data_IF_624803470104
#
_entry.id   IF_624803470104
#
_cell.length_a   1.000
_cell.length_b   1.000
_cell.length_c   1.000
_cell.angle_alpha   90.00
_cell.angle_beta   90.00
_cell.angle_gamma   90.00
#
_symmetry.space_group_name_H-M   'P 1'
#
loop_
_entity.id
_entity.type
_entity.pdbx_description
1 polymer ?
#
# COMPACT_ATOMS: atom_id res chain seq x y z
N UNK A 1 -39.92 21.66 23.81
CA UNK A 1 -38.93 21.25 24.58
C UNK A 1 -38.64 19.89 23.99
N UNK A 2 -39.44 19.27 23.45
CA UNK A 2 -38.97 17.69 23.03
C UNK A 2 -37.69 17.99 21.86
N UNK A 3 -37.55 18.98 21.44
CA UNK A 3 -36.73 19.29 20.09
C UNK A 3 -34.78 19.25 20.29
N UNK A 4 -35.03 20.01 21.30
CA UNK A 4 -33.78 20.39 22.40
C UNK A 4 -33.18 18.91 22.96
N UNK A 5 -34.14 18.42 24.15
CA UNK A 5 -33.73 16.80 24.38
C UNK A 5 -32.75 16.18 23.78
N UNK A 6 -33.34 15.84 21.98
CA UNK A 6 -32.70 15.28 20.82
C UNK A 6 -31.24 15.67 20.44
N UNK A 7 -31.18 17.03 20.73
CA UNK A 7 -30.08 17.96 19.97
C UNK A 7 -28.91 17.53 21.29
N UNK A 8 -29.26 17.59 22.33
CA UNK A 8 -28.26 17.56 23.66
C UNK A 8 -27.92 15.94 23.62
N UNK A 9 -29.10 14.97 23.59
CA UNK A 9 -28.37 13.75 23.16
C UNK A 9 -27.05 13.45 22.09
N UNK A 10 -27.39 14.30 21.15
CA UNK A 10 -26.52 13.90 20.04
C UNK A 10 -25.26 14.51 20.13
N UNK A 11 -25.15 15.57 20.55
CA UNK A 11 -23.82 16.03 20.82
C UNK A 11 -23.34 15.36 22.17
N UNK A 12 -23.53 15.05 23.01
CA UNK A 12 -22.93 13.85 24.53
C UNK A 12 -22.76 12.76 23.71
N UNK A 13 -23.59 12.18 22.75
CA UNK A 13 -23.10 10.47 22.28
C UNK A 13 -22.35 11.14 21.49
N UNK A 14 -21.54 12.00 20.75
CA UNK A 14 -20.69 12.50 19.86
C UNK A 14 -19.18 12.75 20.44
N UNK A 15 -19.81 13.31 21.69
CA UNK A 15 -18.69 13.75 22.52
C UNK A 15 -17.53 12.78 23.25
N UNK A 16 -18.62 11.53 23.79
CA UNK A 16 -18.37 10.09 24.21
C UNK A 16 -17.62 9.19 23.20
N UNK A 17 -17.86 9.48 21.98
CA UNK A 17 -17.73 8.48 20.58
C UNK A 17 -15.97 9.51 20.65
N UNK A 18 -15.55 10.27 20.43
CA UNK A 18 -14.55 10.69 20.00
C UNK A 18 -13.66 10.89 21.14
N UNK A 19 -13.82 11.08 22.63
CA UNK A 19 -13.00 10.44 23.51
C UNK A 19 -12.58 9.04 23.71
N UNK A 20 -13.16 8.38 23.25
CA UNK A 20 -13.09 6.41 23.24
C UNK A 20 -11.69 6.62 21.96
N UNK A 21 -11.96 7.09 21.00
CA UNK A 21 -10.84 6.73 19.74
C UNK A 21 -9.43 7.61 20.19
N UNK A 22 -9.60 9.00 20.70
CA UNK A 22 -8.59 9.37 21.34
C UNK A 22 -7.69 8.29 22.02
N UNK A 23 -8.45 8.23 23.22
CA UNK A 23 -7.67 7.05 24.35
C UNK A 23 -7.31 5.87 23.56
N UNK A 24 -8.06 5.00 22.31
CA UNK A 24 -7.51 4.17 22.19
C UNK A 24 -5.87 4.33 21.00
N UNK A 25 -5.95 5.53 20.42
CA UNK A 25 -4.63 5.93 19.68
C UNK A 25 -3.69 6.12 20.99
N UNK A 26 -4.30 6.84 22.11
CA UNK A 26 -3.16 7.02 23.18
C UNK A 26 -2.31 5.59 23.52
N UNK A 27 -3.47 4.73 23.79
CA UNK A 27 -2.79 3.45 24.65
C UNK A 27 -1.80 3.09 23.50
N UNK A 28 -1.99 2.88 22.38
CA UNK A 28 -0.95 2.48 20.99
C UNK A 28 0.36 3.10 21.18
N UNK A 29 -0.42 4.62 21.37
CA UNK A 29 0.85 5.19 21.12
C UNK A 29 2.18 4.91 22.54
N UNK A 30 1.49 5.15 23.44
CA UNK A 30 2.15 4.35 24.87
C UNK A 30 2.82 3.46 24.59
N UNK A 31 1.86 2.21 23.75
CA UNK A 31 2.76 0.77 24.07
C UNK A 31 3.89 1.17 22.72
N UNK A 32 3.90 1.80 21.62
CA UNK A 32 4.88 1.83 20.74
C UNK A 32 6.22 2.47 21.29
N UNK A 33 6.19 3.60 22.50
CA UNK A 33 6.88 4.40 22.82
C UNK A 33 7.46 3.53 23.54
N UNK A 34 7.04 2.50 24.70
CA UNK A 34 7.37 2.10 25.34
C UNK A 34 8.67 0.89 24.50
N UNK A 35 8.92 1.06 23.31
CA UNK A 35 10.49 0.74 22.66
C UNK A 35 11.22 1.85 22.50
N UNK A 36 12.00 2.27 23.15
CA UNK A 36 12.67 3.54 23.49
C UNK A 36 13.20 3.95 22.13
N UNK A 37 13.46 2.30 20.88
CA UNK A 37 14.52 2.93 19.61
C UNK A 37 12.66 3.60 18.77
N UNK A 38 11.83 3.80 19.11
CA UNK A 38 10.81 4.18 18.01
C UNK A 38 10.67 5.76 18.44
N UNK A 39 10.35 6.43 16.78
CA UNK A 39 11.08 7.64 16.78
C UNK A 39 9.37 8.25 16.40
N UNK A 40 8.59 8.21 15.66
CA UNK A 40 7.72 9.04 15.53
C UNK A 40 6.36 7.89 15.03
N UNK A 41 5.01 8.21 14.91
CA UNK A 41 3.89 7.13 14.82
C UNK A 41 2.51 7.83 14.19
N UNK A 42 1.91 8.03 13.55
CA UNK A 42 0.50 8.79 12.50
C UNK A 42 -0.03 7.18 13.39
N UNK A 43 -1.29 8.08 13.73
CA UNK A 43 -2.60 6.23 13.77
C UNK A 43 -4.09 7.42 12.95
N UNK A 44 -4.13 6.71 12.10
CA UNK A 44 -5.19 7.30 11.27
C UNK A 44 -6.45 6.21 11.51
N UNK A 45 -7.79 6.83 11.63
CA UNK A 45 -9.04 6.19 12.22
C UNK A 45 -10.36 6.54 10.99
N UNK A 46 -10.97 5.99 10.82
CA UNK A 46 -11.98 5.85 9.93
C UNK A 46 -13.11 5.13 10.62
N UNK A 47 -14.69 5.67 11.11
CA UNK A 47 -15.49 5.37 11.56
C UNK A 47 -16.89 5.83 11.13
N UNK A 48 -17.54 5.43 10.46
CA UNK A 48 -18.36 6.04 9.69
C UNK A 48 -18.12 6.91 8.52
N UNK A 49 -18.78 8.49 9.11
CA UNK A 49 -18.64 9.47 8.54
C UNK A 49 -17.10 10.32 8.76
N UNK A 50 -16.67 10.34 9.74
CA UNK A 50 -15.35 10.68 10.37
C UNK A 50 -14.16 9.80 10.16
N UNK A 51 -13.15 10.97 10.00
CA UNK A 51 -11.95 10.35 9.52
C UNK A 51 -11.31 11.39 10.97
N UNK A 52 -9.86 11.00 11.79
CA UNK A 52 -9.39 11.93 12.73
C UNK A 52 -7.75 11.09 12.72
N UNK A 53 -7.00 11.69 12.65
CA UNK A 53 -5.72 11.29 12.71
C UNK A 53 -4.91 12.08 13.80
N UNK A 54 -4.17 11.45 14.77
CA UNK A 54 -3.66 11.42 15.53
C UNK A 54 -1.69 11.41 15.34
N UNK A 55 -0.87 11.85 16.21
CA UNK A 55 0.38 12.28 15.29
C UNK A 55 1.44 12.47 16.91
N UNK A 56 2.10 11.42 16.66
CA UNK A 56 3.06 11.11 18.32
C UNK A 56 4.55 11.05 17.64
N UNK A 57 5.69 11.13 18.38
CA UNK A 57 6.90 11.72 18.27
C UNK A 57 7.09 12.64 17.27
N UNK A 58 8.52 12.40 16.59
CA UNK A 58 9.67 13.21 15.94
C UNK A 58 9.72 12.42 14.53
N UNK A 59 10.26 13.73 13.37
CA UNK A 59 10.49 13.25 12.32
C UNK A 59 11.55 12.45 12.58
N UNK A 60 12.53 13.18 12.68
CA UNK A 60 14.05 12.83 13.05
C UNK A 60 14.42 12.86 14.58
N UNK A 61 15.23 11.80 14.68
CA UNK A 61 15.87 11.32 16.09
C UNK A 61 16.88 12.59 16.46
N UNK A 62 17.69 13.46 15.24
CA UNK A 62 18.46 14.46 15.99
C UNK A 62 18.19 16.03 15.81
N UNK A 63 17.17 16.42 15.48
CA UNK A 63 16.10 17.06 15.36
C UNK A 63 14.60 17.06 15.63
N UNK A 64 14.34 17.90 16.61
CA UNK A 64 12.97 17.46 17.06
C UNK A 64 12.13 18.59 15.96
N UNK A 65 11.61 17.54 15.38
CA UNK A 65 10.40 18.40 14.26
C UNK A 65 9.60 17.44 14.79
N UNK A 66 8.45 17.89 15.12
CA UNK A 66 6.92 16.56 15.65
C UNK A 66 6.23 16.59 14.12
N UNK A 67 5.89 15.19 14.41
CA UNK A 67 4.98 14.77 13.28
C UNK A 67 3.58 15.28 13.34
N UNK A 68 3.41 15.80 12.32
CA UNK A 68 1.90 16.49 11.72
C UNK A 68 1.07 16.18 10.56
N UNK A 69 -0.38 16.15 10.28
CA UNK A 69 -0.73 16.34 9.28
C UNK A 69 -0.38 16.12 7.98
N UNK A 70 0.94 17.27 7.92
CA UNK A 70 1.83 17.61 6.45
C UNK A 70 2.93 16.60 6.51
N UNK A 71 3.22 15.62 7.48
CA UNK A 71 4.22 14.86 7.62
C UNK A 71 4.25 13.64 6.32
N UNK A 72 5.21 13.66 5.66
CA UNK A 72 5.24 12.19 4.73
C UNK A 72 6.14 10.98 5.04
N UNK A 73 5.27 10.24 4.84
CA UNK A 73 5.95 8.55 5.64
C UNK A 73 6.01 7.47 4.12
N UNK A 74 6.88 6.98 3.81
CA UNK A 74 6.87 6.22 2.91
C UNK A 74 6.24 4.88 3.86
N UNK A 75 5.45 4.79 2.37
CA UNK A 75 4.37 3.56 2.87
C UNK A 75 4.97 2.13 2.41
N UNK A 76 5.74 1.93 1.77
CA UNK A 76 6.42 1.09 1.27
C UNK A 76 5.16 -0.24 0.56
N UNK A 77 4.83 -1.09 1.10
CA UNK A 77 3.94 -2.32 0.38
C UNK A 77 2.55 -1.51 -0.02
N UNK A 78 2.26 -0.80 1.40
CA UNK A 78 0.82 -0.40 1.02
C UNK A 78 0.74 0.47 -0.29
N UNK A 79 1.67 1.12 -1.01
CA UNK A 79 2.14 1.06 -2.43
C UNK A 79 1.31 0.22 -3.61
N UNK A 80 1.44 -0.95 -3.66
CA UNK A 80 0.54 -2.07 -4.04
C UNK A 80 -0.97 -1.85 -4.40
N UNK A 81 -1.92 -1.27 -3.41
CA UNK A 81 -3.07 -0.82 -3.67
C UNK A 81 -3.35 0.39 -4.29
N UNK A 82 -2.74 1.32 -4.80
CA UNK A 82 -2.48 2.26 -5.50
C UNK A 82 -2.28 1.77 -6.85
N UNK A 83 -1.06 0.70 -7.22
CA UNK A 83 -1.01 0.10 -8.27
C UNK A 83 -2.31 -0.36 -8.75
N UNK A 84 -2.74 -1.69 -7.92
CA UNK A 84 -4.07 -2.17 -7.98
C UNK A 84 -5.00 -1.53 -8.70
N UNK A 85 -5.08 -0.23 -7.87
CA UNK A 85 -6.35 0.62 -8.59
C UNK A 85 -6.33 1.70 -9.71
N UNK A 86 -5.02 1.59 -10.47
CA UNK A 86 -4.34 2.16 -11.92
C UNK A 86 -5.06 1.09 -12.39
N UNK A 87 -4.84 0.01 -12.27
CA UNK A 87 -4.87 -1.35 -12.89
C UNK A 87 -6.95 -1.65 -13.04
N UNK A 88 -7.26 -1.53 -12.03
CA UNK A 88 -8.74 -1.51 -11.89
C UNK A 88 -9.51 -0.11 -12.76
N UNK A 89 -8.65 0.76 -12.66
CA UNK A 89 -8.82 2.16 -13.52
C UNK A 89 -8.67 2.16 -15.01
N UNK A 90 -7.75 1.46 -15.17
CA UNK A 90 -7.69 1.24 -16.84
C UNK A 90 -8.44 0.22 -17.34
N UNK A 91 -9.14 -0.79 -16.43
CA UNK A 91 -9.95 -1.70 -16.71
C UNK A 91 -11.63 -1.11 -17.00
N UNK A 92 -11.86 -0.27 -16.14
CA UNK A 92 -13.05 0.23 -15.98
C UNK A 92 -13.11 1.31 -17.54
N UNK A 93 -12.08 1.90 -17.42
CA UNK A 93 -11.71 3.15 -19.26
C UNK A 93 -11.87 2.16 -20.04
N UNK A 94 -11.96 0.41 -19.89
CA UNK A 94 -11.97 -0.80 -21.11
C UNK A 94 -10.35 -0.02 -21.91
N UNK A 95 -9.22 -0.29 -21.13
CA UNK A 95 -7.77 0.47 -21.68
C UNK A 95 -7.11 -0.72 -21.53
N UNK A 96 -7.12 -1.41 -20.48
CA UNK A 96 -6.79 -2.87 -20.17
C UNK A 96 -7.75 -3.72 -20.22
N UNK A 97 -7.37 -5.51 -19.34
CA UNK A 97 -8.23 -6.06 -19.32
C UNK A 97 -7.15 -7.15 -18.02
N UNK A 98 -7.61 -7.20 -16.73
CA UNK A 98 -6.64 -7.57 -16.26
C UNK A 98 -6.30 -9.22 -16.52
N UNK A 99 -7.22 -9.89 -16.97
CA UNK A 99 -7.30 -10.99 -17.78
C UNK A 99 -6.03 -10.96 -19.14
N UNK A 100 -5.88 -10.12 -19.65
CA UNK A 100 -5.14 -10.13 -20.56
C UNK A 100 -3.95 -10.68 -20.13
N UNK A 101 -3.44 -11.82 -21.55
CA UNK A 101 -1.97 -12.33 -21.50
C UNK A 101 -1.04 -11.17 -21.08
N UNK A 102 0.23 -11.25 -20.34
CA UNK A 102 1.12 -10.44 -20.13
C UNK A 102 2.33 -10.00 -21.30
N UNK A 103 2.24 -11.14 -22.02
CA UNK A 103 2.95 -11.33 -23.80
C UNK A 103 2.45 -10.21 -24.69
N UNK A 104 0.53 -9.94 -24.42
CA UNK A 104 0.02 -8.87 -25.28
C UNK A 104 0.56 -6.86 -24.77
N UNK A 105 1.41 -7.45 -23.98
CA UNK A 105 1.85 -5.48 -23.29
C UNK A 105 3.85 -6.07 -23.00
N UNK A 106 4.04 -6.69 -23.63
CA UNK A 106 5.68 -7.00 -23.45
C UNK A 106 6.17 -7.06 -24.84
N UNK A 107 7.33 -6.62 -25.77
CA UNK A 107 8.08 -6.62 -26.83
C UNK A 107 7.84 -8.31 -27.28
N UNK A 108 7.84 -8.45 -28.78
CA UNK A 108 7.71 -9.75 -28.82
C UNK A 108 9.08 -10.71 -28.45
N UNK A 109 10.11 -10.11 -29.07
CA UNK A 109 11.27 -10.61 -28.56
C UNK A 109 11.82 -11.22 -27.43
N UNK A 110 11.02 -10.55 -26.15
CA UNK A 110 10.83 -11.13 -24.93
C UNK A 110 10.00 -12.23 -24.27
N UNK A 111 8.68 -12.47 -25.14
CA UNK A 111 7.82 -13.61 -25.17
C UNK A 111 8.15 -14.79 -26.00
N UNK A 112 8.37 -14.30 -27.11
CA UNK A 112 8.51 -15.25 -27.90
C UNK A 112 9.25 -16.68 -27.92
N UNK A 113 8.68 -17.47 -27.78
CA UNK A 113 9.03 -19.09 -27.55
C UNK A 113 8.78 -19.24 -26.32
N UNK A 114 8.77 -18.56 -25.18
CA UNK A 114 8.11 -18.92 -23.66
C UNK A 114 7.09 -19.25 -23.73
N UNK A 115 6.61 -20.44 -22.72
CA UNK A 115 5.76 -21.75 -22.00
C UNK A 115 4.83 -20.77 -21.45
N UNK A 116 5.26 -19.69 -21.02
CA UNK A 116 4.35 -18.76 -20.32
C UNK A 116 3.85 -17.50 -21.01
N UNK A 117 3.56 -17.37 -22.22
CA UNK A 117 3.93 -16.71 -22.59
C UNK A 117 2.19 -16.40 -23.20
N UNK A 118 1.65 -17.83 -22.92
CA UNK A 118 0.16 -18.38 -22.89
C UNK A 118 -0.89 -18.11 -21.29
N UNK A 119 0.41 -18.26 -20.58
CA UNK A 119 -0.72 -18.83 -19.50
C UNK A 119 -0.55 -17.02 -18.53
N UNK A 120 0.31 -16.72 -18.03
CA UNK A 120 0.62 -15.66 -17.38
C UNK A 120 -0.46 -14.16 -17.59
N UNK A 121 -1.60 -13.86 -16.73
CA UNK A 121 -2.13 -12.58 -16.96
C UNK A 121 -1.80 -11.66 -16.38
N UNK A 122 -2.39 -10.33 -16.47
CA UNK A 122 -1.90 -9.50 -15.45
C UNK A 122 -2.18 -9.49 -14.27
N UNK A 123 -3.59 -10.21 -14.06
CA UNK A 123 -4.62 -10.14 -12.17
C UNK A 123 -3.29 -11.15 -11.77
N UNK A 124 -2.38 -12.02 -12.20
CA UNK A 124 -1.65 -13.16 -11.82
C UNK A 124 -0.29 -12.25 -11.36
N UNK A 125 0.25 -10.96 -11.59
CA UNK A 125 1.17 -10.61 -11.39
C UNK A 125 0.36 -9.50 -10.13
N UNK A 126 -0.44 -8.70 -10.15
CA UNK A 126 -1.45 -8.28 -8.75
C UNK A 126 -1.78 -8.95 -7.93
N UNK A 127 -1.89 -10.31 -8.07
CA UNK A 127 -2.27 -10.84 -6.61
C UNK A 127 -1.12 -11.89 -6.74
N UNK A 128 0.11 -12.09 -7.05
CA UNK A 128 1.56 -13.04 -6.59
C UNK A 128 1.39 -14.26 -7.06
N UNK A 129 0.49 -14.69 -7.97
CA UNK A 129 0.40 -15.72 -8.80
C UNK A 129 0.79 -16.46 -9.92
N UNK A 130 1.72 -15.95 -10.22
CA UNK A 130 2.36 -15.57 -11.53
C UNK A 130 3.55 -16.36 -11.91
N UNK A 131 4.41 -16.94 -10.71
CA UNK A 131 5.46 -18.05 -10.88
C UNK A 131 6.80 -17.13 -11.51
N UNK A 132 6.69 -15.92 -11.59
CA UNK A 132 7.62 -15.59 -12.35
C UNK A 132 8.77 -14.90 -10.80
N UNK A 133 10.35 -14.67 -11.01
CA UNK A 133 11.33 -14.36 -10.27
C UNK A 133 10.81 -14.15 -9.52
N UNK A 134 11.06 -14.00 -7.83
CA UNK A 134 10.95 -12.93 -6.67
C UNK A 134 12.41 -12.77 -5.84
N UNK A 135 12.50 -11.78 -5.85
CA UNK A 135 13.52 -11.18 -4.94
C UNK A 135 13.62 -10.26 -4.11
N UNK A 136 12.80 -10.80 -2.50
CA UNK A 136 12.09 -9.90 -1.56
C UNK A 136 13.04 -10.22 -0.37
N UNK A 137 13.98 -11.08 -0.73
CA UNK A 137 15.15 -11.41 0.33
C UNK A 137 16.51 -10.74 -0.13
N UNK A 138 17.58 -10.13 0.74
CA UNK A 138 19.58 -9.76 0.46
C UNK A 138 19.80 -10.61 -0.13
N UNK A 139 19.52 -11.91 0.33
CA UNK A 139 20.28 -12.85 -0.02
C UNK A 139 20.19 -13.44 -1.92
N UNK A 140 18.71 -13.10 -1.78
CA UNK A 140 18.57 -13.45 -3.85
C UNK A 140 18.86 -11.92 -4.33
N UNK A 141 18.86 -11.03 -3.92
CA UNK A 141 19.32 -9.82 -4.55
C UNK A 141 20.84 -9.80 -4.38
N UNK A 142 21.63 -10.35 -3.75
CA UNK A 142 22.78 -10.53 -3.65
C UNK A 142 23.34 -10.98 -4.66
N UNK A 143 22.66 -12.14 -5.25
CA UNK A 143 22.78 -12.87 -6.39
C UNK A 143 22.97 -12.58 -7.74
N UNK A 144 22.27 -11.19 -7.85
CA UNK A 144 22.58 -10.62 -9.07
C UNK A 144 23.59 -10.18 -9.19
N UNK A 145 24.11 -9.89 -10.39
CA UNK A 145 25.13 -9.41 -11.16
C UNK A 145 25.12 -7.97 -10.95
N UNK A 146 26.18 -6.44 -10.43
CA UNK A 146 25.85 -5.76 -10.49
C UNK A 146 24.50 -5.37 -9.12
N UNK A 147 24.96 -6.16 -7.86
CA UNK A 147 24.13 -5.81 -6.53
C UNK A 147 24.89 -5.00 -5.58
N UNK A 148 24.51 -3.83 -5.46
CA UNK A 148 24.85 -2.89 -4.38
C UNK A 148 24.08 -2.65 -3.43
N UNK A 149 24.93 -2.84 -1.98
CA UNK A 149 24.30 -2.93 -0.92
C UNK A 149 23.75 -1.61 -0.72
N UNK A 150 24.13 -0.18 -1.05
CA UNK A 150 23.79 1.16 -0.63
C UNK A 150 22.76 1.00 -1.84
N UNK A 151 22.73 0.58 -2.71
CA UNK A 151 21.38 0.73 -3.81
C UNK A 151 21.23 -0.46 -3.98
N UNK A 152 20.33 -1.53 -3.24
CA UNK A 152 20.23 -2.80 -3.83
C UNK A 152 18.99 -3.12 -5.22
N UNK A 153 18.66 -1.55 -5.42
CA UNK A 153 17.14 -2.09 -6.48
C UNK A 153 17.49 -0.82 -7.51
N UNK A 154 18.45 -0.38 -7.32
CA UNK A 154 18.99 0.28 -8.64
C UNK A 154 19.10 -0.21 -10.05
N UNK A 155 19.80 -2.05 -9.56
CA UNK A 155 19.65 -2.73 -10.89
C UNK A 155 19.08 -3.28 -11.66
N UNK A 156 17.53 -2.56 -10.71
CA UNK A 156 16.47 -3.04 -11.62
C UNK A 156 15.92 -1.78 -12.76
N UNK A 157 16.53 -2.11 -13.83
CA UNK A 157 16.32 -1.37 -14.83
C UNK A 157 15.45 -1.83 -15.69
N UNK A 158 14.34 -1.08 -16.43
CA UNK A 158 13.72 -1.88 -17.40
C UNK A 158 14.29 -2.46 -18.53
N UNK A 159 15.23 -2.38 -18.88
CA UNK A 159 15.66 -3.55 -19.74
C UNK A 159 16.50 -4.35 -18.92
N UNK A 160 16.99 -4.53 -17.71
CA UNK A 160 17.47 -5.35 -16.80
C UNK A 160 15.71 -6.80 -16.66
N UNK A 161 15.15 -5.89 -16.13
CA UNK A 161 13.90 -6.53 -15.67
C UNK A 161 13.09 -7.58 -16.81
N UNK A 162 13.09 -6.59 -18.01
CA UNK A 162 12.75 -7.15 -19.13
C UNK A 162 13.64 -8.61 -19.60
N UNK A 163 15.04 -8.38 -19.23
CA UNK A 163 16.06 -9.48 -19.69
C UNK A 163 15.32 -10.39 -18.65
N UNK A 164 15.51 -10.56 -17.63
CA UNK A 164 14.73 -11.40 -16.26
C UNK A 164 14.02 -12.17 -16.63
N UNK A 165 13.11 -11.52 -17.13
CA UNK A 165 11.53 -12.03 -17.67
C UNK A 165 11.92 -12.54 -19.06
N UNK A 166 12.86 -12.71 -20.03
CA UNK A 166 13.51 -13.25 -20.85
C UNK A 166 13.83 -14.45 -20.67
N UNK A 167 14.63 -14.12 -19.58
CA UNK A 167 15.55 -15.45 -19.38
C UNK A 167 14.90 -16.75 -18.21
N UNK A 168 13.60 -16.54 -17.95
CA UNK A 168 12.60 -17.25 -17.14
C UNK A 168 12.39 -18.07 -18.37
N UNK A 169 12.44 -19.26 -18.25
CA UNK A 169 11.90 -20.55 -19.06
C UNK A 169 10.95 -21.32 -18.22
N UNK A 170 11.34 -21.60 -16.99
CA UNK A 170 10.09 -22.41 -15.68
C UNK A 170 9.60 -21.39 -15.33
N UNK A 171 8.32 -21.49 -14.67
CA UNK A 171 7.73 -20.37 -13.38
C UNK A 171 7.91 -21.17 -12.35
N UNK A 172 7.72 -20.55 -11.02
CA UNK A 172 8.16 -21.22 -9.87
C UNK A 172 6.49 -21.07 -9.37
N UNK A 173 5.69 -22.27 -9.04
CA UNK A 173 4.56 -21.93 -8.19
C UNK A 173 3.28 -21.32 -8.70
N UNK A 174 3.25 -21.66 -9.97
CA UNK A 174 2.14 -20.98 -10.70
C UNK A 174 1.00 -21.09 -10.43
N UNK A 175 -0.18 -19.92 -10.17
CA UNK A 175 -1.16 -19.91 -9.86
C UNK A 175 -1.36 -19.85 -7.80
N UNK A 176 -0.26 -20.23 -7.53
CA UNK A 176 -0.46 -20.35 -5.75
C UNK A 176 0.65 -18.73 -5.53
N UNK A 177 0.01 -18.36 -4.46
CA UNK A 177 0.37 -17.19 -4.00
C UNK A 177 1.86 -17.04 -3.44
N UNK A 178 2.80 -16.28 -4.05
CA UNK A 178 4.35 -15.85 -3.51
C UNK A 178 4.31 -14.95 -3.57
N UNK A 179 4.82 -13.89 -3.04
CA UNK A 179 4.87 -12.94 -2.91
C UNK A 179 5.84 -12.00 -3.46
N UNK A 180 6.12 -11.32 -4.50
CA UNK A 180 6.78 -10.60 -5.45
C UNK A 180 6.52 -8.99 -6.04
N UNK A 181 7.89 -8.28 -5.48
CA UNK A 181 8.07 -7.06 -5.44
C UNK A 181 8.18 -7.06 -7.53
N UNK A 182 8.98 -8.32 -7.82
CA UNK A 182 9.50 -7.89 -9.24
C UNK A 182 8.20 -7.65 -10.04
N UNK A 183 7.32 -9.04 -9.70
CA UNK A 183 5.86 -9.39 -10.31
C UNK A 183 5.15 -7.96 -10.31
N UNK A 184 5.13 -7.07 -9.46
CA UNK A 184 4.53 -5.77 -9.58
C UNK A 184 4.93 -4.76 -10.48
N UNK A 185 6.22 -4.66 -10.20
CA UNK A 185 6.96 -3.95 -11.24
C UNK A 185 6.85 -3.97 -12.86
N UNK A 186 7.19 -5.88 -12.75
CA UNK A 186 6.62 -6.19 -14.40
C UNK A 186 4.83 -5.55 -14.93
N UNK A 187 3.80 -5.92 -13.82
CA UNK A 187 2.39 -5.46 -13.88
C UNK A 187 2.69 -3.19 -14.32
N UNK A 188 3.42 -2.82 -13.42
CA UNK A 188 3.94 -1.18 -13.68
C UNK A 188 4.45 -1.11 -14.91
N UNK A 189 5.34 -1.92 -15.93
CA UNK A 189 5.79 -1.99 -17.47
C UNK A 189 4.98 -2.05 -18.25
N UNK A 190 3.78 -3.25 -17.93
CA UNK A 190 2.68 -3.73 -19.08
C UNK A 190 1.74 -2.93 -18.79
N UNK A 191 1.41 -1.75 -17.80
CA UNK A 191 0.39 -0.83 -17.82
C UNK A 191 1.01 0.19 -18.61
N UNK A 192 2.54 0.74 -18.21
CA UNK A 192 3.23 2.03 -19.38
C UNK A 192 3.01 1.43 -20.78
N UNK A 193 3.83 -0.11 -20.97
CA UNK A 193 3.25 -0.43 -22.54
C UNK A 193 1.73 -0.23 -23.05
N UNK A 194 1.26 -0.53 -22.37
CA UNK A 194 -0.41 -0.62 -22.83
C UNK A 194 -0.80 0.43 -23.50
N UNK A 195 -0.33 1.59 -22.47
CA UNK A 195 -0.95 3.16 -22.78
C UNK A 195 0.11 3.95 -22.93
N UNK A 196 1.46 4.04 -23.46
CA UNK A 196 2.42 4.52 -24.46
C UNK A 196 2.58 5.78 -23.33
N UNK A 197 2.66 5.31 -21.84
CA UNK A 197 3.56 6.94 -20.93
C UNK A 197 4.22 5.64 -19.98
N UNK A 198 4.48 6.65 -18.78
CA UNK A 198 4.95 6.45 -17.84
C UNK A 198 4.16 5.96 -16.37
N UNK A 199 4.55 5.20 -15.44
CA UNK A 199 4.17 4.69 -14.70
C UNK A 199 3.87 5.65 -13.47
N UNK A 200 4.67 7.10 -13.88
CA UNK A 200 4.40 7.99 -12.58
C UNK A 200 3.05 9.33 -13.23
N UNK A 201 3.20 8.97 -14.79
CA UNK A 201 1.76 9.33 -15.39
C UNK A 201 0.60 8.98 -14.94
N UNK A 202 0.76 7.27 -15.11
CA UNK A 202 -0.68 6.68 -14.31
C UNK A 202 -0.69 7.20 -13.53
N UNK A 203 -0.01 7.23 -12.20
CA UNK A 203 0.31 7.48 -10.63
C UNK A 203 -0.88 9.11 -10.65
N UNK A 204 -0.05 10.04 -11.68
CA UNK A 204 -0.57 11.00 -11.11
C UNK A 204 -1.82 11.22 -11.94
N UNK A 205 -2.59 10.46 -13.17
CA UNK A 205 -3.48 10.84 -13.89
C UNK A 205 -4.88 9.88 -12.57
N UNK A 206 -4.72 8.36 -12.55
CA UNK A 206 -5.87 7.59 -12.17
C UNK A 206 -5.27 7.41 -10.56
N UNK A 207 -4.42 8.04 -9.50
CA UNK A 207 -4.48 7.94 -8.10
C UNK A 207 -4.54 9.80 -7.70
N UNK A 208 -3.51 10.64 -7.88
CA UNK A 208 -3.30 11.88 -7.44
C UNK A 208 -4.30 12.73 -8.11
N UNK A 209 -4.56 12.90 -9.33
CA UNK A 209 -5.53 14.51 -9.77
C UNK A 209 -7.29 13.71 -9.41
N UNK A 210 -7.52 12.03 -10.16
CA UNK A 210 -8.85 11.21 -9.50
C UNK A 210 -8.74 11.28 -8.34
N UNK A 211 -8.10 11.24 -7.42
CA UNK A 211 -8.75 10.82 -5.93
C UNK A 211 -8.48 12.31 -5.12
N UNK A 212 -7.94 12.98 -5.90
CA UNK A 212 -8.02 15.02 -5.25
C UNK A 212 -6.97 14.29 -4.03
N UNK A 213 -5.84 13.86 -3.99
CA UNK A 213 -5.04 13.80 -3.13
C UNK A 213 -3.61 14.64 -3.22
N UNK A 214 -3.19 15.04 -2.52
CA UNK A 214 -2.30 16.58 -2.33
C UNK A 214 -0.94 16.35 -1.96
N UNK A 215 -0.68 15.18 -0.82
CA UNK A 215 0.50 15.18 -0.60
C UNK A 215 0.60 13.68 -0.50
N UNK A 216 0.52 13.23 -1.73
CA UNK A 216 0.97 11.79 -2.03
C UNK A 216 1.84 11.55 -3.51
N UNK A 217 2.56 11.12 -3.22
CA UNK A 217 4.10 11.07 -4.20
C UNK A 217 4.42 10.11 -4.51
N UNK A 218 4.34 9.54 -5.62
CA UNK A 218 5.40 8.53 -5.88
C UNK A 218 7.19 8.42 -6.21
N UNK A 219 7.34 10.23 -6.64
CA UNK A 219 8.91 10.51 -6.01
C UNK A 219 8.57 11.96 -5.62
N UNK A 220 9.78 12.41 -4.70
CA UNK A 220 9.77 13.40 -4.04
C UNK A 220 10.26 14.39 -4.90
N UNK A 221 9.90 15.58 -4.49
CA UNK A 221 10.97 17.11 -5.39
C UNK A 221 11.48 17.58 -3.78
N UNK A 222 12.59 18.23 -4.20
CA UNK A 222 13.47 18.93 -3.15
C UNK A 222 12.41 19.69 -2.02
N UNK A 223 11.62 20.34 -2.51
CA UNK A 223 10.31 20.76 -1.38
C UNK A 223 9.81 19.83 -0.66
N UNK A 224 9.24 18.95 -1.35
CA UNK A 224 8.79 17.68 -0.59
C UNK A 224 9.53 17.24 0.89
N UNK A 225 10.94 17.10 0.95
CA UNK A 225 12.10 16.48 1.87
C UNK A 225 11.66 17.29 2.79
N UNK A 226 11.46 18.02 2.98
CA UNK A 226 11.33 18.94 4.44
C UNK A 226 10.21 18.58 5.36
N UNK A 227 9.42 17.80 4.29
CA UNK A 227 8.29 17.58 5.17
C UNK A 227 8.64 15.59 5.59
N UNK A 228 9.38 15.34 5.28
CA UNK A 228 9.28 13.66 5.22
C UNK A 228 9.54 13.15 6.65
N UNK A 229 9.41 12.41 6.96
CA UNK A 229 9.59 11.81 8.29
C UNK A 229 10.84 10.81 7.83
N UNK A 230 11.47 11.41 8.37
CA UNK A 230 13.22 9.97 8.31
C UNK A 230 13.14 8.60 8.71
N UNK A 231 13.22 7.45 7.89
CA UNK A 231 13.12 6.32 8.31
C UNK A 231 14.21 5.99 8.99
N UNK A 232 13.98 5.23 10.39
CA UNK A 232 14.81 4.42 11.15
C UNK A 232 14.99 3.53 11.82
N UNK A 233 15.95 2.83 11.57
CA UNK A 233 16.46 1.68 12.05
C UNK A 233 17.20 1.60 13.89
N UNK A 234 16.18 0.98 14.71
CA UNK A 234 17.35 1.32 16.31
C UNK A 234 17.43 2.70 16.46
N UNK A 235 16.57 3.73 15.92
CA UNK A 235 16.79 4.98 16.03
C UNK A 235 18.04 5.71 15.31
N UNK A 236 18.76 4.96 14.56
CA UNK A 236 20.08 5.26 13.42
C UNK A 236 18.78 5.57 11.96
N UNK A 237 19.54 6.77 11.64
CA UNK A 237 18.54 7.28 10.00
C UNK A 237 18.76 6.18 9.13
N UNK A 238 17.62 5.72 8.27
CA UNK A 238 18.12 4.85 7.14
C UNK A 238 17.70 5.85 6.18
N UNK A 239 18.79 5.46 4.93
CA UNK A 239 17.84 6.36 3.44
C UNK A 239 16.72 6.03 2.86
N UNK A 240 15.79 7.14 2.43
CA UNK A 240 15.28 6.94 1.77
C UNK A 240 15.01 6.03 0.90
N UNK A 241 13.79 5.11 0.89
CA UNK A 241 14.00 3.91 -0.36
C UNK A 241 14.07 4.40 -1.82
N UNK A 242 14.91 3.82 -2.40
CA UNK A 242 14.46 4.23 -4.33
C UNK A 242 14.67 2.74 -4.58
N UNK A 243 13.71 2.53 -5.48
CA UNK A 243 13.30 1.15 -5.48
C UNK A 243 13.34 1.33 -7.30
N UNK A 244 13.67 2.15 -8.14
CA UNK A 244 13.72 2.22 -9.83
C UNK A 244 12.65 1.57 -10.06
N UNK A 245 12.56 0.54 -11.40
CA UNK A 245 11.34 0.20 -11.68
C UNK A 245 10.45 -0.37 -10.89
N UNK A 246 11.01 -0.63 -9.70
CA UNK A 246 9.93 -1.24 -8.78
C UNK A 246 8.99 -0.36 -8.23
N UNK A 247 9.06 0.57 -8.59
CA UNK A 247 8.09 1.99 -7.96
C UNK A 247 7.01 1.57 -7.58
N UNK A 248 5.97 0.84 -8.50
CA UNK A 248 4.84 0.69 -8.68
C UNK A 248 4.76 -0.51 -6.88
N UNK A 249 5.81 -1.48 -6.98
CA UNK A 249 6.13 -2.03 -5.55
C UNK A 249 5.56 -1.21 -3.97
N UNK A 250 6.50 -0.31 -3.97
CA UNK A 250 6.78 0.59 -2.87
C UNK A 250 7.27 1.89 -2.58
N UNK A 251 7.00 2.56 -3.87
CA UNK A 251 8.18 3.89 -3.72
C UNK A 251 6.67 4.90 -2.79
N UNK A 252 5.45 4.95 -3.00
CA UNK A 252 4.44 5.78 -2.46
C UNK A 252 5.35 6.63 -0.89
N UNK A 253 5.31 7.85 -1.12
CA UNK A 253 4.97 8.73 0.03
C UNK A 253 3.81 9.55 0.47
N UNK A 254 3.11 9.11 1.41
CA UNK A 254 1.83 9.96 1.57
C UNK A 254 1.66 10.48 3.28
N UNK A 255 0.97 11.48 3.21
CA UNK A 255 0.52 11.89 4.73
C UNK A 255 -0.61 10.98 4.61
N UNK A 256 -1.00 11.30 6.28
CA UNK A 256 -2.25 10.29 7.11
C UNK A 256 -3.43 10.94 6.37
N UNK A 257 -3.62 12.28 6.16
CA UNK A 257 -4.86 12.88 5.56
C UNK A 257 -5.48 12.26 4.60
N UNK A 258 -4.32 12.19 3.31
CA UNK A 258 -4.31 11.17 2.24
C UNK A 258 -4.36 9.82 2.18
N UNK A 259 -3.85 9.54 2.75
CA UNK A 259 -3.91 7.59 3.25
C UNK A 259 -5.36 7.61 3.49
N UNK A 260 -6.22 8.40 4.53
CA UNK A 260 -7.78 8.16 5.31
C UNK A 260 -8.85 8.15 3.75
N UNK A 261 -8.01 9.49 3.12
CA UNK A 261 -8.73 9.74 2.16
C UNK A 261 -8.85 8.43 0.67
N UNK A 262 -8.11 7.90 0.58
CA UNK A 262 -7.05 7.08 -0.36
C UNK A 262 -8.30 5.82 0.22
N UNK A 263 -8.12 5.03 1.74
CA UNK A 263 -9.01 4.22 2.18
C UNK A 263 -10.40 4.57 2.17
N UNK A 264 -10.89 5.62 2.76
CA UNK A 264 -12.23 6.32 2.45
C UNK A 264 -13.00 5.71 1.42
N UNK A 265 -12.27 5.97 -0.05
CA UNK A 265 -12.57 6.15 -1.50
C UNK A 265 -13.03 4.54 -1.25
N UNK A 266 -12.25 3.48 -0.41
CA UNK A 266 -12.50 1.36 -0.42
C UNK A 266 -13.98 1.55 0.23
N UNK A 267 -14.19 2.25 1.55
CA UNK A 267 -15.02 2.03 2.02
C UNK A 267 -16.18 2.38 1.99
N UNK A 268 -16.33 3.83 1.05
CA UNK A 268 -17.79 4.28 0.83
C UNK A 268 -16.90 4.79 -0.62
N UNK A 269 -17.48 4.00 -1.74
CA UNK A 269 -17.10 4.61 -2.87
C UNK A 269 -18.10 5.61 -3.81
N UNK A 270 -17.77 6.66 -4.63
CA UNK A 270 -19.03 7.51 -4.97
C UNK A 270 -19.36 6.24 -6.13
N UNK A 271 -20.73 6.35 -6.45
CA UNK A 271 -21.65 5.89 -6.82
C UNK A 271 -21.15 5.25 -8.36
N UNK A 272 -20.39 6.28 -9.06
CA UNK A 272 -19.99 5.55 -10.68
C UNK A 272 -18.34 4.85 -10.51
N UNK A 273 -17.64 4.54 -8.92
CA UNK A 273 -16.95 3.55 -8.80
C UNK A 273 -17.09 2.66 -7.96
N UNK A 274 -18.55 2.27 -7.80
CA UNK A 274 -18.55 1.24 -6.72
C UNK A 274 -18.12 -0.25 -7.37
N UNK A 275 -18.33 -0.24 -8.74
CA UNK A 275 -18.26 -1.32 -9.40
C UNK A 275 -16.46 -1.63 -9.56
N UNK A 276 -15.59 -0.57 -9.45
CA UNK A 276 -14.17 -0.66 -9.65
C UNK A 276 -14.53 -1.14 -7.91
N UNK A 277 -14.64 -0.47 -7.25
CA UNK A 277 -14.08 -1.21 -5.93
C UNK A 277 -14.49 -2.49 -5.39
N UNK A 278 -15.48 -2.60 -6.13
CA UNK A 278 -16.34 -4.31 -5.66
C UNK A 278 -15.10 -5.31 -6.43
N UNK A 279 -14.82 -5.11 -7.25
CA UNK A 279 -13.51 -5.64 -8.13
C UNK A 279 -12.25 -5.81 -7.68
N UNK A 280 -11.95 -4.24 -6.90
CA UNK A 280 -10.63 -4.54 -6.59
C UNK A 280 -10.75 -5.68 -5.12
N UNK A 281 -11.66 -5.12 -4.18
CA UNK A 281 -12.14 -5.92 -2.99
C UNK A 281 -12.37 -7.70 -3.26
N UNK A 282 -12.92 -7.64 -4.50
CA UNK A 282 -13.71 -9.67 -4.42
C UNK A 282 -12.29 -10.31 -4.20
N UNK A 283 -12.43 -11.54 -4.39
CA UNK A 283 -11.29 -13.01 -4.17
C UNK A 283 -11.05 -13.37 -5.55
N UNK A 284 -9.64 -13.06 -6.08
CA UNK A 284 -9.01 -12.98 -7.51
C UNK A 284 -8.58 -14.76 -7.53
N UNK A 285 -9.05 -15.75 -6.65
CA UNK A 285 -8.30 -16.42 -6.62
C UNK A 285 -9.53 -17.66 -6.12
N UNK A 286 -10.08 -18.86 -7.32
CA UNK A 286 -11.06 -19.55 -7.13
C UNK A 286 -10.01 -20.66 -6.61
N UNK A 287 -9.34 -21.11 -6.41
CA UNK A 287 -8.74 -22.43 -6.26
C UNK A 287 -7.54 -22.66 -4.78
N UNK A 288 -7.54 -21.58 -4.19
CA UNK A 288 -6.95 -21.40 -3.32
C UNK A 288 -7.13 -21.38 -1.47
N UNK A 289 -6.42 -21.47 -0.87
CA UNK A 289 -7.12 -21.49 0.71
C UNK A 289 -6.64 -19.90 1.03
N UNK A 290 -5.96 -19.46 0.56
CA UNK A 290 -5.52 -17.77 1.02
C UNK A 290 -6.98 -17.19 -0.02
N UNK A 291 -6.91 -15.97 0.29
CA UNK A 291 -8.33 -15.46 -0.44
C UNK A 291 -7.25 -14.23 -0.42
N UNK A 292 -7.14 -13.19 -1.88
CA UNK A 292 -6.23 -12.05 -1.88
C UNK A 292 -7.41 -10.95 -3.16
N UNK A 293 -7.68 -9.64 -2.42
CA UNK A 293 -7.83 -9.14 -4.13
C UNK A 293 -6.97 -8.79 -4.92
N UNK A 294 -7.18 -7.53 -5.94
CA UNK A 294 -6.48 -6.72 -6.22
C UNK A 294 -5.33 -6.11 -5.39
N UNK A 295 -4.09 -6.55 -4.44
CA UNK A 295 -3.22 -6.14 -3.95
C UNK A 295 -3.26 -6.01 -2.04
N UNK A 296 -5.01 -6.82 -2.05
CA UNK A 296 -5.27 -6.64 -0.86
C UNK A 296 -5.75 -7.88 -0.01
N UNK A 297 -4.60 -8.38 0.68
CA UNK A 297 -5.26 -9.55 1.86
C UNK A 297 -6.91 -9.52 2.08
N UNK A 298 -7.02 -10.47 2.15
CA UNK A 298 -8.64 -10.70 2.58
C UNK A 298 -8.79 -11.64 3.64
N UNK A 299 -9.47 -11.42 4.76
CA UNK A 299 -9.28 -12.24 6.21
C UNK A 299 -10.80 -11.87 6.82
N UNK A 300 -10.96 -12.90 7.86
CA UNK A 300 -11.89 -12.33 8.41
C UNK A 300 -11.73 -12.21 10.16
N UNK A 301 -11.94 -11.41 10.77
CA UNK A 301 -11.96 -11.16 12.23
C UNK A 301 -13.49 -11.18 12.42
N UNK A 302 -14.03 -11.44 13.49
CA UNK A 302 -15.60 -11.62 14.46
C UNK A 302 -16.95 -11.60 12.96
N UNK A 303 -16.40 -12.80 12.23
CA UNK A 303 -16.98 -13.07 11.12
C UNK A 303 -17.18 -11.58 10.03
N UNK A 304 -16.64 -10.76 10.23
CA UNK A 304 -16.38 -10.02 9.27
C UNK A 304 -15.03 -9.95 8.38
N UNK A 305 -15.51 -9.56 6.61
CA UNK A 305 -14.44 -9.47 6.19
C UNK A 305 -13.75 -8.26 6.06
N UNK A 306 -12.50 -8.71 6.30
CA UNK A 306 -11.54 -7.43 6.40
C UNK A 306 -10.47 -7.81 5.24
N UNK A 307 -9.68 -6.50 5.09
CA UNK A 307 -8.97 -5.68 3.92
C UNK A 307 -7.95 -5.40 4.32
N UNK A 308 -6.63 -5.78 3.66
CA UNK A 308 -5.70 -5.20 4.84
C UNK A 308 -4.36 -5.27 3.60
N UNK A 309 -3.47 -4.13 3.89
CA UNK A 309 -1.94 -4.08 4.08
C UNK A 309 -1.18 -4.11 4.62
N UNK A 310 -0.15 -4.46 4.43
CA UNK A 310 1.41 -3.73 5.46
C UNK A 310 2.60 -3.49 4.64
N UNK A 311 2.94 -2.58 5.52
CA UNK A 311 4.09 -2.13 4.15
C UNK A 311 5.59 -1.84 4.95
N UNK A 312 6.61 -2.35 4.34
CA UNK A 312 8.27 -1.69 5.48
C UNK A 312 9.30 -1.52 4.13
N UNK A 313 9.82 -0.06 4.54
CA UNK A 313 11.54 -0.09 3.96
C UNK A 313 12.40 -0.21 4.82
N UNK A 314 13.49 0.61 4.50
CA UNK A 314 14.52 0.29 5.17
C UNK A 314 14.35 0.51 6.77
N UNK A 315 13.37 1.41 6.95
CA UNK A 315 13.14 2.56 8.26
C UNK A 315 11.62 2.44 8.59
N UNK A 316 11.11 2.42 7.72
CA UNK A 316 9.54 2.70 7.91
C UNK A 316 9.08 1.60 7.50
N UNK A 317 7.68 1.59 9.01
CA UNK A 317 6.62 0.88 8.74
C UNK A 317 5.05 1.46 8.69
N UNK A 318 4.30 0.36 7.46
CA UNK A 318 2.99 0.64 7.84
C UNK A 318 1.65 -0.39 7.60
N UNK A 319 0.79 0.14 8.20
CA UNK A 319 -0.62 -0.88 7.68
C UNK A 319 -1.44 -0.25 7.41
N UNK A 320 -2.32 -0.84 6.69
CA UNK A 320 -3.98 -0.59 6.76
C UNK A 320 -4.73 -1.72 6.65
N UNK A 321 -5.71 -1.23 7.67
CA UNK A 321 -7.09 -1.89 7.33
C UNK A 321 -8.41 -1.41 7.50
N UNK A 322 -9.20 -2.23 6.68
CA UNK A 322 -10.55 -1.43 6.30
C UNK A 322 -11.24 -2.52 6.39
N UNK A 323 -12.92 -2.25 7.02
CA UNK A 323 -14.14 -2.99 6.93
C UNK A 323 -15.07 -2.28 6.43
N UNK A 324 -15.30 -2.26 5.02
CA UNK A 324 -16.55 -1.65 4.52
C UNK A 324 -17.89 -1.40 4.81
N UNK A 325 -17.76 -3.11 4.99
CA UNK A 325 -19.22 -3.34 6.03
C UNK A 325 -19.59 -3.03 7.07
N UNK A 326 -18.63 -2.18 7.76
CA UNK A 326 -18.67 -1.58 9.28
C UNK A 326 -18.74 -0.05 8.83
N UNK A 327 -17.93 0.68 7.70
CA UNK A 327 -17.30 1.88 7.32
C UNK A 327 -16.61 1.79 8.39
N UNK A 328 -15.63 1.15 8.57
CA UNK A 328 -14.43 0.89 9.07
C UNK A 328 -13.00 1.19 8.39
N UNK A 329 -12.18 1.84 8.81
CA UNK A 329 -10.81 2.00 8.83
C UNK A 329 -9.97 2.07 9.63
N UNK A 330 -8.91 1.33 9.43
CA UNK A 330 -7.72 2.09 10.65
C UNK A 330 -6.29 2.23 9.28
N UNK A 331 -5.47 3.21 9.55
CA UNK A 331 -3.84 3.47 9.00
C UNK A 331 -2.80 3.43 9.91
N UNK A 332 -2.02 3.00 10.27
CA UNK A 332 -0.75 3.31 10.93
C UNK A 332 0.42 3.70 10.39
N UNK A 333 1.39 4.45 10.67
CA UNK A 333 2.61 4.98 9.99
C UNK A 333 3.89 4.96 10.63
N UNK A 334 4.75 4.27 10.81
CA UNK A 334 5.79 4.71 11.80
C UNK A 334 7.19 5.24 10.95
N UNK A 335 7.95 5.96 11.04
CA UNK A 335 9.52 6.18 10.69
C UNK A 335 10.19 5.16 11.50
N UNK A 336 10.38 3.76 11.42
CA UNK A 336 10.62 2.62 12.39
C UNK A 336 10.29 1.76 10.99
N UNK A 337 11.25 0.70 11.69
CA UNK A 337 11.04 -0.65 10.50
C UNK A 337 10.71 -1.94 11.47
N UNK A 338 9.27 -1.55 11.98
CA UNK A 338 8.87 -2.73 12.52
C UNK A 338 7.83 -3.09 11.90
N UNK A 339 7.13 -3.93 11.12
CA UNK A 339 5.93 -4.01 10.16
C UNK A 339 5.03 -4.96 11.36
N UNK A 340 5.67 -5.85 12.04
CA UNK A 340 5.45 -6.87 13.18
C UNK A 340 4.31 -6.40 13.70
N UNK A 341 5.03 -5.31 14.53
CA UNK A 341 4.45 -4.42 15.75
C UNK A 341 3.29 -3.55 15.10
N UNK A 342 3.25 -2.73 14.43
CA UNK A 342 2.32 -2.10 13.30
C UNK A 342 1.24 -3.24 13.69
N UNK A 343 1.67 -3.99 12.77
CA UNK A 343 0.28 -4.94 12.67
C UNK A 343 -0.22 -5.38 13.56
N UNK A 344 0.40 -6.14 14.50
CA UNK A 344 -0.58 -6.38 16.05
C UNK A 344 -1.64 -5.22 16.65
N UNK A 345 -0.71 -3.64 16.59
CA UNK A 345 -1.60 -2.71 16.87
C UNK A 345 -2.80 -2.37 16.15
N UNK A 346 -2.42 -2.17 14.53
CA UNK A 346 -3.53 -2.32 14.11
C UNK A 346 -4.84 -3.23 14.49
N UNK A 347 -4.64 -4.68 14.13
CA UNK A 347 -5.33 -5.77 14.74
C UNK A 347 -6.01 -5.41 16.23
N UNK A 348 -5.51 -4.74 17.15
CA UNK A 348 -5.79 -4.61 18.48
C UNK A 348 -7.01 -3.45 17.98
N UNK A 349 -6.17 -2.51 17.60
CA UNK A 349 -7.36 -0.93 17.42
C UNK A 349 -8.58 -1.22 16.92
N UNK A 350 -8.70 -2.30 14.95
CA UNK A 350 -9.78 -2.57 14.55
C UNK A 350 -11.06 -3.14 15.33
N UNK A 351 -10.26 -4.44 16.19
CA UNK A 351 -11.21 -5.25 17.20
C UNK A 351 -11.87 -3.94 17.98
N UNK A 352 -11.35 -3.45 18.97
CA UNK A 352 -11.81 -2.57 19.72
C UNK A 352 -12.96 -1.44 18.64
N UNK A 353 -12.61 -1.23 17.88
CA UNK A 353 -13.35 -0.23 17.15
C UNK A 353 -14.47 -1.12 16.59
N UNK A 354 -14.13 -1.83 16.16
CA UNK A 354 -15.96 -2.69 15.82
C UNK A 354 -16.99 -3.19 16.85
N UNK A 355 -16.26 -3.81 18.43
CA UNK A 355 -17.29 -3.52 19.40
C UNK A 355 -17.64 -2.46 19.63
#
# INVERSE_FOLDING_TARGET
>A
MKTLSILLFLTTVQICFSQNIEQYADSIAKKHFDNETNVGLSIGIIKEEKQEAFYYGGKYTRQVKDIDSTTLFEIGSVTKLYTAFILASLENDNKINRSDLLSKHLPQKITEGKNWASKIKLVDLATHTSGLPSFENTKSLMKLNGFDENDPYGLFTKERMLSIVKQTDTLNNYGNVNYSNFGIGILGLAMEASQRTTFTDLFEKYVVKKLKLKSTHLRLTEANLTSVAIPHRKREPMPLIQLAELSPAGSVKATMPDLLKFLNKHIEPEIDQKDLVTSLLSNQLTNSKQKVGLGWGIHTINSETVYFHNGGTYGSSSIVIIVPTKKIGVALLSNNSDEGELTVYALELIKKIMD
#
